data_IF_956201789750
#
_entry.id   IF_956201789750
#
_cell.length_a   1.000
_cell.length_b   1.000
_cell.length_c   1.000
_cell.angle_alpha   90.00
_cell.angle_beta   90.00
_cell.angle_gamma   90.00
#
_symmetry.space_group_name_H-M   'P 1'
#
loop_
_entity.id
_entity.type
_entity.pdbx_description
1 polymer ?
#
# COMPACT_ATOMS: atom_id res chain seq x y z
N UNK A 1 -13.17 36.85 73.01
CA UNK A 1 -12.06 37.19 72.68
C UNK A 1 -11.94 35.47 71.93
N UNK A 2 -12.34 35.38 71.10
CA UNK A 2 -13.18 33.61 70.30
C UNK A 2 -12.52 34.03 68.70
N UNK A 3 -10.45 32.50 68.84
CA UNK A 3 -10.64 32.70 67.65
C UNK A 3 -10.58 31.52 66.70
N UNK A 4 -11.40 32.13 65.32
CA UNK A 4 -11.87 31.22 64.21
C UNK A 4 -10.34 30.53 63.99
N UNK A 5 -10.17 29.13 64.09
CA UNK A 5 -9.26 28.47 63.28
C UNK A 5 -9.67 27.61 62.26
N UNK A 6 -9.58 28.53 61.35
CA UNK A 6 -9.93 27.66 59.64
C UNK A 6 -9.15 26.33 59.48
N UNK A 7 -9.58 25.68 58.60
CA UNK A 7 -9.59 23.89 57.62
C UNK A 7 -8.01 24.13 57.08
N UNK A 8 -7.57 22.61 57.28
CA UNK A 8 -6.67 22.10 56.46
C UNK A 8 -7.41 20.84 56.08
N UNK A 9 -7.06 20.74 54.81
CA UNK A 9 -7.83 19.29 54.28
C UNK A 9 -6.59 18.28 54.63
N UNK A 10 -7.48 17.10 54.42
CA UNK A 10 -6.70 15.68 54.90
C UNK A 10 -5.98 15.12 53.16
N UNK A 11 -4.52 15.16 53.19
CA UNK A 11 -4.03 14.54 52.30
C UNK A 11 -3.79 12.88 52.23
N UNK A 12 -4.57 12.61 51.07
CA UNK A 12 -4.13 10.89 51.07
C UNK A 12 -3.52 11.05 49.81
N UNK A 13 -2.36 10.80 49.30
CA UNK A 13 -1.55 10.47 48.22
C UNK A 13 -2.18 9.53 47.60
N UNK A 14 -2.65 8.93 46.63
CA UNK A 14 -2.60 7.40 46.11
C UNK A 14 -1.01 6.88 45.37
N UNK A 15 -0.66 5.96 45.80
CA UNK A 15 0.42 5.11 45.79
C UNK A 15 0.12 4.19 44.69
N UNK A 16 0.31 5.19 43.38
CA UNK A 16 0.22 4.21 41.78
C UNK A 16 0.94 5.06 40.83
N UNK A 17 2.42 5.58 41.03
CA UNK A 17 2.98 5.70 40.05
C UNK A 17 3.34 4.87 38.85
N UNK A 18 2.74 4.44 38.07
CA UNK A 18 2.95 3.78 37.10
C UNK A 18 4.47 3.75 36.56
N UNK A 19 5.39 2.58 36.82
CA UNK A 19 6.40 2.37 36.10
C UNK A 19 5.83 1.60 34.72
N UNK A 20 6.14 2.37 33.95
CA UNK A 20 6.09 1.95 31.53
C UNK A 20 6.96 3.28 31.62
N UNK A 21 8.08 3.77 31.37
CA UNK A 21 9.12 4.76 30.81
C UNK A 21 8.88 4.04 29.15
N UNK A 22 8.70 4.60 28.40
CA UNK A 22 8.94 4.51 26.78
C UNK A 22 9.55 3.65 26.68
N UNK A 23 9.07 2.35 26.43
CA UNK A 23 9.24 1.48 25.08
C UNK A 23 8.84 1.81 23.63
N UNK A 24 7.58 3.04 23.60
CA UNK A 24 6.72 3.13 22.35
C UNK A 24 7.98 3.58 20.79
N UNK A 25 8.80 4.39 21.05
CA UNK A 25 9.41 5.02 20.35
C UNK A 25 10.24 4.32 19.41
N UNK A 26 10.96 2.85 19.88
CA UNK A 26 11.97 1.94 19.66
C UNK A 26 10.88 1.10 18.67
N UNK A 27 9.65 0.96 19.02
CA UNK A 27 8.66 0.39 18.28
C UNK A 27 8.28 0.76 16.61
N UNK A 28 8.03 2.09 17.07
CA UNK A 28 7.27 2.91 15.62
C UNK A 28 8.73 3.12 14.49
N UNK A 29 9.85 3.14 15.07
CA UNK A 29 10.75 3.35 14.39
C UNK A 29 11.51 1.73 13.46
N UNK A 30 10.73 0.76 14.04
CA UNK A 30 11.21 -0.33 13.30
C UNK A 30 9.66 -0.87 12.55
N UNK A 31 8.48 -0.41 12.74
CA UNK A 31 7.31 -0.45 12.02
C UNK A 31 7.63 0.41 10.52
N UNK A 32 7.77 1.54 10.49
CA UNK A 32 7.96 2.08 9.32
C UNK A 32 9.20 1.76 8.58
N UNK A 33 10.48 1.01 9.31
CA UNK A 33 11.38 0.59 8.10
C UNK A 33 11.04 -0.83 7.75
N UNK A 34 10.12 -1.50 8.23
CA UNK A 34 10.06 -3.14 8.30
C UNK A 34 8.37 -2.43 6.56
N UNK A 35 7.82 -1.77 6.99
CA UNK A 35 6.71 -1.50 5.93
C UNK A 35 7.54 -0.76 3.87
N UNK A 36 8.43 -0.64 4.62
CA UNK A 36 9.53 -0.31 3.08
C UNK A 36 9.74 -1.47 2.49
N UNK A 37 10.21 -2.31 2.41
CA UNK A 37 10.83 -3.62 2.79
C UNK A 37 10.39 -4.77 1.79
N UNK A 38 9.29 -4.56 1.88
CA UNK A 38 8.17 -5.10 1.18
C UNK A 38 7.35 -4.09 0.74
N UNK A 39 7.01 -4.51 -0.33
CA UNK A 39 6.72 -3.11 -1.55
C UNK A 39 5.20 -3.09 -1.60
N UNK A 40 4.37 -3.42 -0.51
CA UNK A 40 3.47 -2.98 -0.60
C UNK A 40 2.19 -1.94 -0.67
N UNK A 41 3.38 -0.92 -0.62
CA UNK A 41 2.39 0.11 -0.57
C UNK A 41 2.79 0.73 -2.49
N UNK A 42 3.15 -0.08 -3.07
CA UNK A 42 3.25 0.23 -4.77
C UNK A 42 2.04 -0.47 -5.50
N UNK A 43 1.21 0.04 -6.05
CA UNK A 43 0.19 -0.50 -7.18
C UNK A 43 0.43 -2.02 -7.40
N UNK A 44 1.45 -2.42 -8.18
CA UNK A 44 1.78 -3.39 -8.78
C UNK A 44 2.81 -3.86 -7.87
N UNK A 45 3.54 -4.99 -7.70
CA UNK A 45 4.84 -6.07 -8.21
C UNK A 45 5.86 -5.43 -9.03
N UNK A 46 5.38 -4.41 -10.07
CA UNK A 46 6.58 -4.07 -10.93
C UNK A 46 5.92 -2.22 -11.04
N UNK A 47 5.35 -1.79 -10.42
CA UNK A 47 5.44 -0.69 -10.80
C UNK A 47 4.68 0.00 -9.44
N UNK A 48 5.04 1.02 -9.15
CA UNK A 48 4.80 2.47 -7.99
C UNK A 48 3.29 2.97 -7.72
N UNK A 49 3.39 3.32 -8.91
CA UNK A 49 2.05 4.46 -8.68
C UNK A 49 1.32 4.09 -9.46
N UNK A 50 0.40 4.72 -9.50
CA UNK A 50 -1.08 4.45 -10.59
C UNK A 50 -0.72 4.75 -12.05
N UNK A 51 -1.67 4.79 -12.79
CA UNK A 51 -1.31 5.27 -14.24
C UNK A 51 -2.49 4.95 -14.95
N UNK A 52 -3.87 6.08 -13.91
CA UNK A 52 -5.06 6.40 -14.89
C UNK A 52 -5.25 7.29 -13.53
N UNK A 53 -6.10 9.00 -14.16
CA UNK A 53 -6.31 9.73 -13.31
C UNK A 53 -7.52 9.08 -12.50
N UNK A 54 -8.46 8.11 -12.50
CA UNK A 54 -9.02 7.62 -11.64
C UNK A 54 -9.34 6.67 -10.64
N UNK A 55 -7.90 5.88 -10.73
CA UNK A 55 -7.58 4.76 -10.37
C UNK A 55 -6.96 5.55 -8.89
N UNK A 56 -7.46 5.04 -7.84
CA UNK A 56 -7.24 4.76 -6.69
C UNK A 56 -5.66 4.04 -6.53
N UNK A 57 -4.63 4.79 -5.59
CA UNK A 57 -3.99 4.19 -4.73
C UNK A 57 -3.84 3.43 -3.96
N UNK A 58 -2.95 2.73 -3.98
CA UNK A 58 -3.07 0.87 -3.16
C UNK A 58 -3.46 1.24 -1.53
N UNK A 59 -2.79 1.88 -0.65
CA UNK A 59 -2.99 2.70 0.72
C UNK A 59 -4.14 3.26 0.61
N UNK A 60 -4.93 3.66 -0.51
CA UNK A 60 -6.18 4.63 -0.31
C UNK A 60 -7.67 3.29 -0.73
N UNK A 61 -6.87 2.38 -1.05
CA UNK A 61 -7.63 1.27 -1.81
C UNK A 61 -7.87 0.20 -0.46
N UNK A 62 -6.84 -0.10 0.19
CA UNK A 62 -6.97 -0.88 1.44
C UNK A 62 -7.12 -0.53 2.84
N UNK A 63 -8.19 0.53 2.66
CA UNK A 63 -8.17 0.84 3.94
C UNK A 63 -9.70 1.01 4.51
N UNK A 64 -9.63 0.99 5.73
CA UNK A 64 -11.00 0.15 6.30
C UNK A 64 -11.30 -0.98 6.98
N UNK A 65 -12.32 -1.10 7.87
CA UNK A 65 -12.44 -2.10 8.73
C UNK A 65 -12.58 -3.69 7.95
N UNK A 66 -12.82 -3.48 7.06
CA UNK A 66 -12.86 -4.82 5.89
C UNK A 66 -11.32 -5.89 5.80
N UNK A 67 -10.37 -4.60 5.87
CA UNK A 67 -8.97 -5.22 5.91
C UNK A 67 -8.79 -5.75 7.16
N UNK A 68 -8.91 -5.05 8.31
CA UNK A 68 -8.43 -5.45 9.55
C UNK A 68 -8.14 -6.80 10.19
N UNK A 69 -7.99 -6.92 10.54
CA UNK A 69 -7.88 -9.04 10.64
C UNK A 69 -7.36 -9.49 9.38
N UNK A 70 -6.94 -8.93 8.38
CA UNK A 70 -6.87 -9.94 6.94
C UNK A 70 -5.14 -9.51 6.67
N UNK A 71 -5.01 -10.92 6.61
CA UNK A 71 -3.23 -11.07 5.93
C UNK A 71 -3.07 -10.39 4.39
N UNK A 72 -2.39 -9.13 4.33
CA UNK A 72 -2.90 -8.30 3.23
C UNK A 72 -1.66 -9.04 2.65
N UNK A 73 -0.79 -9.70 2.65
CA UNK A 73 0.53 -10.38 1.62
C UNK A 73 0.11 -11.47 0.76
N UNK A 74 -1.61 -12.30 1.23
CA UNK A 74 -1.98 -13.65 0.96
C UNK A 74 -3.19 -12.74 -0.35
N UNK A 75 -3.30 -11.52 -0.48
CA UNK A 75 -4.59 -10.67 -1.02
C UNK A 75 -3.51 -10.23 -3.07
N UNK A 76 -4.51 -10.78 -3.96
CA UNK A 76 -3.87 -10.78 -4.97
C UNK A 76 -3.27 -9.30 -5.33
N UNK A 77 -1.53 -10.30 -6.21
CA UNK A 77 -0.74 -9.08 -6.13
C UNK A 77 -0.04 -9.31 -7.86
N UNK A 78 -0.76 -8.62 -8.93
CA UNK A 78 -0.22 -9.03 -10.41
C UNK A 78 0.03 -7.73 -10.24
N UNK A 79 1.46 -8.10 -11.86
CA UNK A 79 2.14 -7.66 -12.31
C UNK A 79 0.76 -5.99 -13.34
N UNK A 80 1.65 -5.19 -13.45
CA UNK A 80 1.41 -4.13 -14.29
C UNK A 80 1.49 -4.24 -16.10
N UNK A 81 0.82 -4.59 -16.38
CA UNK A 81 0.80 -4.64 -17.82
C UNK A 81 1.23 -3.27 -18.88
N UNK A 82 0.78 -2.25 -18.36
CA UNK A 82 1.97 -1.24 -18.71
C UNK A 82 3.28 -1.18 -18.41
N UNK A 83 4.26 -1.54 -17.29
CA UNK A 83 5.35 -1.98 -17.45
C UNK A 83 6.21 -3.33 -18.52
N UNK A 84 5.08 -4.44 -18.79
CA UNK A 84 5.33 -5.54 -19.82
C UNK A 84 5.50 -4.68 -21.09
N UNK A 85 4.12 -4.06 -21.15
CA UNK A 85 4.15 -3.42 -22.59
C UNK A 85 5.37 -2.80 -23.27
N UNK A 86 5.72 -1.99 -21.82
CA UNK A 86 6.80 -1.26 -22.81
C UNK A 86 7.89 -1.40 -22.58
N UNK A 87 8.49 -3.00 -22.23
CA UNK A 87 9.32 -3.72 -22.97
C UNK A 87 9.42 -4.53 -24.22
N UNK A 88 8.03 -4.48 -24.77
CA UNK A 88 7.63 -4.45 -25.71
C UNK A 88 8.75 -4.23 -26.84
N UNK A 89 9.42 -4.86 -28.18
CA UNK A 89 10.30 -3.94 -28.81
C UNK A 89 8.96 -3.48 -30.09
N UNK A 90 9.28 -1.94 -30.49
CA UNK A 90 8.74 -1.77 -31.65
C UNK A 90 9.05 -2.69 -33.02
N UNK A 91 7.83 -2.83 -33.85
CA UNK A 91 7.68 -3.48 -34.82
C UNK A 91 8.06 -2.95 -36.11
N UNK A 92 9.18 -3.29 -37.20
CA UNK A 92 9.03 -2.18 -38.34
C UNK A 92 8.25 -2.97 -39.41
N UNK A 93 7.31 -2.50 -40.34
CA UNK A 93 6.51 -2.87 -41.49
C UNK A 93 7.43 -1.89 -42.60
N UNK A 94 7.51 -3.18 -43.45
CA UNK A 94 7.54 -2.61 -44.95
C UNK A 94 6.22 -1.92 -45.77
N UNK A 95 6.39 -0.65 -45.16
CA UNK A 95 4.69 -0.29 -46.21
C UNK A 95 4.51 0.97 -45.06
N UNK A 96 3.03 1.74 -45.72
CA UNK A 96 2.29 3.04 -45.11
C UNK A 96 1.27 2.56 -44.09
N UNK A 97 0.92 1.01 -44.10
CA UNK A 97 -0.11 0.16 -43.24
C UNK A 97 0.80 -0.84 -42.39
N UNK A 98 0.33 -0.75 -41.21
CA UNK A 98 0.50 -1.56 -39.73
C UNK A 98 -0.77 -2.17 -39.64
N UNK A 99 -0.87 -3.77 -39.36
CA UNK A 99 -2.21 -4.51 -39.30
C UNK A 99 -2.23 -5.14 -37.72
N UNK A 100 -2.56 -5.29 -36.61
CA UNK A 100 -2.45 -5.98 -35.30
C UNK A 100 -3.55 -6.86 -35.57
N UNK A 101 -3.78 -8.18 -35.21
CA UNK A 101 -4.60 -9.20 -35.02
C UNK A 101 -4.84 -9.35 -33.29
N UNK A 102 -3.79 -8.96 -32.71
CA UNK A 102 -4.13 -9.36 -31.19
C UNK A 102 -3.28 -11.06 -31.07
N UNK A 103 -2.28 -11.48 -32.28
CA UNK A 103 -2.10 -12.91 -31.93
C UNK A 103 -3.38 -14.08 -32.18
N UNK A 104 -4.17 -13.69 -32.64
CA UNK A 104 -5.13 -14.56 -33.22
C UNK A 104 -5.78 -14.48 -34.59
N UNK A 105 -5.53 -14.73 -35.76
CA UNK A 105 -6.61 -16.39 -36.52
C UNK A 105 -5.88 -17.67 -35.85
N UNK A 106 -6.76 -18.29 -35.35
CA UNK A 106 -6.64 -19.60 -35.30
C UNK A 106 -7.12 -20.56 -36.64
N UNK A 107 -6.37 -19.60 -37.92
CA UNK A 107 -6.68 -20.14 -39.59
C UNK A 107 -5.39 -20.01 -40.21
N UNK A 108 -4.57 -21.31 -40.02
CA UNK A 108 -3.80 -21.29 -41.19
C UNK A 108 -4.44 -21.30 -42.66
N UNK A 109 -4.60 -20.14 -43.40
CA UNK A 109 -5.00 -20.04 -44.55
C UNK A 109 -4.11 -19.66 -45.73
N UNK A 110 -2.90 -20.44 -46.28
CA UNK A 110 -2.88 -20.22 -47.35
C UNK A 110 -3.53 -19.50 -48.14
N UNK A 111 -3.32 -18.94 -48.70
CA UNK A 111 -3.62 -17.72 -49.85
C UNK A 111 -2.20 -17.30 -50.42
N UNK A 112 -1.15 -18.27 -51.17
CA UNK A 112 -0.61 -18.15 -52.62
C UNK A 112 -1.86 -17.49 -53.41
N UNK A 113 -2.11 -16.84 -54.01
CA UNK A 113 -1.85 -16.15 -55.47
C UNK A 113 -1.84 -14.58 -55.56
#
# INVERSE_FOLDING_TARGET
MNRVVALTRNIRKPILQRWFSSSTEKLNEITEKKATEVGWSNQSTNHPGVWSANQRSRELAFYGPRFEQKDLSAQPRSMAAVELVSREPVRIVNGRKAVCDGGGLRFQQKDHH
#
